data_IF_629070356391
#
_entry.id   IF_629070356391
#
_cell.length_a   1.000
_cell.length_b   1.000
_cell.length_c   1.000
_cell.angle_alpha   90.00
_cell.angle_beta   90.00
_cell.angle_gamma   90.00
#
_symmetry.space_group_name_H-M   'P 1'
#
loop_
_entity.id
_entity.type
_entity.pdbx_description
1 polymer ?
#
# COMPACT_ATOMS: atom_id res chain seq x y z
N UNK A 1 -19.82 1.13 20.46
CA UNK A 1 -20.73 -0.16 18.91
C UNK A 1 -21.18 0.70 17.94
N UNK A 2 -20.24 0.93 16.64
CA UNK A 2 -19.32 -0.13 16.37
C UNK A 2 -19.74 0.16 14.74
N UNK A 3 -18.71 0.66 14.09
CA UNK A 3 -18.29 0.60 12.54
C UNK A 3 -16.30 0.85 13.00
N UNK A 4 -15.65 -0.14 13.25
CA UNK A 4 -14.33 -0.87 12.38
C UNK A 4 -15.03 -1.16 11.40
N UNK A 5 -15.56 -0.49 10.14
CA UNK A 5 -15.41 -1.33 9.43
C UNK A 5 -13.94 -1.76 8.47
N UNK A 6 -13.26 -3.07 8.64
CA UNK A 6 -12.46 -3.28 7.89
C UNK A 6 -12.57 -3.20 6.96
N UNK A 7 -11.16 -2.12 6.84
CA UNK A 7 -10.34 -1.66 5.70
C UNK A 7 -10.17 -1.88 4.54
N UNK A 8 -12.01 -2.57 3.85
CA UNK A 8 -11.60 -3.33 2.09
C UNK A 8 -11.65 -2.26 1.61
N UNK A 9 -10.34 -1.43 1.26
CA UNK A 9 -10.09 -0.76 0.50
C UNK A 9 -10.35 -1.14 -0.91
N UNK A 10 -11.48 -0.87 -2.36
CA UNK A 10 -10.90 -1.02 -3.20
C UNK A 10 -10.16 -0.43 -3.96
N UNK A 11 -9.64 -0.97 -4.05
CA UNK A 11 -8.07 -0.69 -4.60
C UNK A 11 -7.70 -1.02 -5.96
N UNK A 12 -7.37 -0.21 -6.99
CA UNK A 12 -6.58 -0.24 -8.58
C UNK A 12 -5.71 -1.08 -7.97
N UNK A 13 -5.20 -2.10 -8.83
CA UNK A 13 -3.81 -2.36 -8.65
C UNK A 13 -3.12 -2.58 -10.05
N UNK A 14 -1.95 -2.19 -10.28
CA UNK A 14 -1.20 -1.60 -11.59
C UNK A 14 0.02 -2.57 -11.30
N UNK A 15 0.60 -3.25 -12.06
CA UNK A 15 1.72 -3.94 -12.13
C UNK A 15 2.84 -3.33 -13.35
N UNK A 16 3.93 -3.43 -13.42
CA UNK A 16 5.27 -2.60 -13.99
C UNK A 16 6.48 -3.99 -13.76
N UNK A 17 6.41 -4.56 -15.10
CA UNK A 17 8.36 -5.85 -15.20
C UNK A 17 8.94 -4.87 -15.36
N UNK A 18 9.95 -4.80 -14.37
CA UNK A 18 11.46 -4.35 -14.61
C UNK A 18 12.35 -5.65 -14.95
N UNK A 19 13.45 -5.40 -15.22
CA UNK A 19 14.71 -6.37 -15.41
C UNK A 19 14.91 -7.31 -14.02
N UNK A 20 14.99 -7.12 -13.29
CA UNK A 20 15.73 -7.31 -12.17
C UNK A 20 14.45 -7.17 -10.79
N UNK A 21 12.80 -6.43 -10.73
CA UNK A 21 12.08 -6.76 -10.03
C UNK A 21 10.85 -6.43 -10.92
N UNK A 22 9.60 -6.54 -9.75
CA UNK A 22 8.28 -6.04 -10.22
C UNK A 22 8.24 -5.04 -9.29
N UNK A 23 7.32 -3.76 -9.79
CA UNK A 23 6.82 -2.57 -9.02
C UNK A 23 4.72 -3.26 -9.59
N UNK A 24 4.23 -2.79 -8.18
CA UNK A 24 3.13 -2.86 -7.75
C UNK A 24 2.59 -1.68 -7.30
N UNK A 25 1.62 -0.73 -8.03
CA UNK A 25 0.99 0.19 -7.48
C UNK A 25 -0.16 -0.15 -6.93
N UNK A 26 -0.94 0.19 -5.84
CA UNK A 26 -1.90 0.24 -4.90
C UNK A 26 -3.01 1.38 -4.98
N UNK A 27 -3.54 1.99 -5.70
CA UNK A 27 -4.02 2.94 -5.73
C UNK A 27 -5.37 3.07 -5.07
N UNK A 28 -5.74 3.28 -3.48
CA UNK A 28 -6.86 3.31 -3.18
C UNK A 28 -7.77 4.40 -3.48
N UNK A 29 -9.02 4.04 -3.27
CA UNK A 29 -10.07 4.86 -3.50
C UNK A 29 -10.42 5.66 -2.48
N UNK A 30 -9.92 5.97 -1.55
CA UNK A 30 -9.97 6.89 -0.33
C UNK A 30 -8.35 7.40 -0.02
N UNK A 31 -8.29 8.80 0.08
CA UNK A 31 -6.45 9.28 0.61
C UNK A 31 -6.65 8.36 2.02
N UNK A 32 -5.48 7.15 1.97
CA UNK A 32 -4.64 7.06 3.54
C UNK A 32 -4.87 8.14 4.71
N UNK A 33 -5.77 8.39 5.39
CA UNK A 33 -5.72 9.49 6.64
C UNK A 33 -4.59 8.74 7.54
N UNK A 34 -4.05 9.34 8.22
CA UNK A 34 -2.80 8.97 8.96
C UNK A 34 -2.97 9.56 10.10
N UNK A 35 -4.26 9.89 10.70
CA UNK A 35 -4.46 10.28 12.28
C UNK A 35 -5.95 10.45 12.38
N UNK A 36 -6.45 9.33 13.79
CA UNK A 36 -7.76 9.39 14.34
C UNK A 36 -7.62 10.44 14.86
N UNK A 37 -7.15 11.71 14.83
CA UNK A 37 -7.49 12.69 15.92
C UNK A 37 -7.89 13.94 14.98
N UNK A 38 -9.38 14.51 15.07
CA UNK A 38 -9.92 15.25 14.48
C UNK A 38 -9.78 16.74 14.48
N UNK A 39 -8.29 16.87 15.13
CA UNK A 39 -7.68 18.61 15.64
C UNK A 39 -6.57 18.34 14.73
N UNK A 40 -5.69 17.97 14.04
CA UNK A 40 -4.06 17.21 13.79
C UNK A 40 -4.41 17.96 12.50
N UNK A 41 -2.84 19.34 12.47
CA UNK A 41 -2.79 20.17 11.11
C UNK A 41 -1.96 19.37 10.01
N UNK A 42 -1.99 19.37 8.87
CA UNK A 42 -1.62 18.64 7.47
C UNK A 42 -1.09 17.29 7.87
N UNK A 43 -1.70 16.17 7.43
CA UNK A 43 -1.03 15.06 8.06
C UNK A 43 -0.27 14.65 6.83
N UNK A 44 1.06 14.27 7.23
CA UNK A 44 2.54 13.90 6.77
C UNK A 44 1.81 12.68 6.74
N UNK A 45 1.72 11.82 5.21
CA UNK A 45 1.40 10.47 5.12
C UNK A 45 2.08 9.07 5.63
N UNK A 46 2.57 9.22 6.43
CA UNK A 46 3.51 8.62 6.98
C UNK A 46 3.83 7.43 7.33
N UNK A 47 2.05 6.35 8.02
CA UNK A 47 1.88 5.55 8.34
C UNK A 47 1.84 4.52 7.27
N UNK A 48 2.96 4.08 6.38
CA UNK A 48 2.54 2.61 5.00
C UNK A 48 2.73 1.83 6.44
N UNK A 49 2.02 0.65 5.70
CA UNK A 49 1.92 -0.73 6.62
C UNK A 49 2.97 -1.60 6.15
N UNK A 50 3.58 -2.13 7.50
CA UNK A 50 5.05 -2.50 7.18
C UNK A 50 5.27 -3.90 5.84
N UNK A 51 6.51 -4.14 5.67
CA UNK A 51 6.30 -4.57 4.49
C UNK A 51 5.89 -6.39 4.43
N UNK A 52 6.53 -6.68 5.59
CA UNK A 52 6.05 -8.39 6.19
C UNK A 52 4.30 -8.27 6.26
N UNK A 53 3.16 -6.83 5.94
CA UNK A 53 2.35 -7.45 6.20
C UNK A 53 1.47 -7.70 4.91
N UNK A 54 2.60 -7.60 3.84
CA UNK A 54 1.58 -7.73 2.47
C UNK A 54 2.29 -9.08 2.02
N UNK A 55 1.49 -9.61 1.59
CA UNK A 55 1.68 -11.07 0.97
C UNK A 55 1.39 -10.90 -0.67
N UNK A 56 2.89 -11.10 -1.40
CA UNK A 56 2.61 -11.14 -3.25
C UNK A 56 2.91 -13.20 -3.32
N UNK A 57 2.02 -13.01 -4.28
CA UNK A 57 2.46 -14.06 -4.82
C UNK A 57 2.85 -13.68 -6.44
N UNK A 58 3.52 -14.72 -7.13
CA UNK A 58 4.06 -14.39 -8.36
C UNK A 58 4.66 -15.16 -8.84
N UNK A 59 4.17 -15.94 -10.02
CA UNK A 59 4.23 -17.54 -10.59
C UNK A 59 4.09 -18.50 -9.26
N UNK A 60 3.11 -18.74 -8.87
CA UNK A 60 2.36 -19.92 -7.82
C UNK A 60 3.85 -19.48 -6.51
N UNK A 61 4.63 -18.62 -6.32
CA UNK A 61 5.65 -18.10 -5.38
C UNK A 61 5.48 -17.59 -4.68
N UNK A 62 5.60 -17.13 -3.33
CA UNK A 62 5.47 -16.41 -2.57
C UNK A 62 6.90 -15.33 -2.51
N UNK A 63 6.45 -14.19 -2.57
CA UNK A 63 7.66 -13.15 -3.17
C UNK A 63 7.85 -12.22 -1.85
N UNK A 64 8.56 -11.97 -1.27
CA UNK A 64 8.05 -10.29 -0.52
C UNK A 64 8.27 -9.26 -0.96
N UNK A 65 7.76 -8.80 -0.31
CA UNK A 65 7.93 -6.95 -0.35
C UNK A 65 9.04 -6.37 -0.06
N UNK A 66 10.10 -5.91 -0.63
CA UNK A 66 11.49 -5.58 -0.26
C UNK A 66 11.77 -3.92 0.30
N UNK A 67 10.72 -3.30 -0.66
CA UNK A 67 10.73 -2.34 -0.31
C UNK A 67 8.89 -1.38 -0.97
N UNK A 68 8.64 -0.53 -0.02
CA UNK A 68 7.20 0.32 -0.60
C UNK A 68 7.92 1.72 -0.42
N UNK A 69 6.83 2.24 -1.04
CA UNK A 69 6.90 4.02 -1.05
C UNK A 69 5.38 5.13 -1.37
N UNK A 70 4.94 5.81 -0.37
CA UNK A 70 3.61 6.34 -0.71
C UNK A 70 4.43 7.33 -2.48
N UNK A 71 3.49 7.63 -3.36
CA UNK A 71 3.62 8.17 -4.38
C UNK A 71 2.53 9.52 -4.42
N UNK A 72 1.56 9.36 -3.95
CA UNK A 72 0.61 11.02 -3.17
C UNK A 72 0.17 9.91 -2.16
N UNK A 73 -1.33 10.61 -1.78
CA UNK A 73 -2.16 10.59 -0.80
C UNK A 73 -3.22 9.35 -0.97
N UNK A 74 -2.79 8.60 -1.87
CA UNK A 74 -3.35 7.27 -2.56
C UNK A 74 -3.12 6.18 -3.50
N UNK A 75 -1.69 6.72 -3.55
CA UNK A 75 -1.06 5.93 -4.21
C UNK A 75 0.04 4.89 -3.68
N UNK A 76 0.19 3.86 -3.36
CA UNK A 76 1.00 2.99 -2.67
C UNK A 76 2.10 2.09 -3.83
N UNK A 77 3.63 2.59 -4.12
CA UNK A 77 4.13 1.99 -4.60
C UNK A 77 4.95 0.13 -3.89
N UNK A 78 4.98 -0.96 -4.14
CA UNK A 78 5.51 -1.85 -3.57
C UNK A 78 6.20 -2.36 -5.08
N UNK A 79 7.78 -2.93 -4.08
CA UNK A 79 9.21 -3.47 -4.73
C UNK A 79 9.06 -4.57 -4.61
N UNK A 80 8.86 -5.41 -5.41
CA UNK A 80 8.98 -6.99 -5.27
C UNK A 80 10.19 -7.33 -5.86
N UNK A 81 11.20 -8.11 -5.21
CA UNK A 81 12.32 -8.75 -6.51
C UNK A 81 12.10 -9.82 -7.20
N UNK A 82 12.48 -9.88 -8.59
CA UNK A 82 12.76 -11.53 -8.87
C UNK A 82 13.17 -12.36 -8.03
#
# INVERSE_FOLDING_TARGET
>A
MGWLRPYAAKAKVEHEFDVDHLNVYVTFRFAMETTSDPLAEEVEHDVKPPNAKWLVEADDILKPVTASAWQDAWTLLLTIPN
#
